data_IF_404076554922
#
_entry.id   IF_404076554922
#
_cell.length_a   1.000
_cell.length_b   1.000
_cell.length_c   1.000
_cell.angle_alpha   90.00
_cell.angle_beta   90.00
_cell.angle_gamma   90.00
#
_symmetry.space_group_name_H-M   'P 1'
#
loop_
_entity.id
_entity.type
_entity.pdbx_description
1 polymer ?
#
# COMPACT_ATOMS: atom_id res chain seq x y z
N UNK A 1 2.38 4.32 4.68
CA UNK A 1 1.26 3.94 3.77
C UNK A 1 1.57 2.25 4.05
N UNK A 2 0.90 1.68 3.17
CA UNK A 2 0.92 -0.08 3.05
C UNK A 2 1.04 -0.73 2.35
N UNK A 3 1.96 -0.59 1.27
CA UNK A 3 2.13 -1.51 -0.11
C UNK A 3 2.73 -2.97 0.02
N UNK A 4 1.44 -4.07 0.16
CA UNK A 4 1.89 -5.40 0.23
C UNK A 4 2.10 -5.90 -1.34
N UNK A 5 2.86 -6.66 -1.77
CA UNK A 5 3.66 -7.54 -2.71
C UNK A 5 3.63 -8.79 -2.45
N UNK A 6 3.30 -9.70 -3.52
CA UNK A 6 3.84 -11.58 -2.99
C UNK A 6 5.25 -11.01 -3.58
N UNK A 7 5.98 -11.73 -2.45
CA UNK A 7 7.61 -11.79 -2.18
C UNK A 7 7.61 -13.58 -1.80
N UNK A 8 8.88 -13.85 -2.29
CA UNK A 8 9.16 -15.01 -1.45
C UNK A 8 10.43 -14.72 -0.95
N UNK A 9 10.58 -15.17 0.45
CA UNK A 9 11.46 -15.52 0.87
C UNK A 9 12.77 -17.29 1.24
N UNK A 10 13.66 -16.98 0.53
CA UNK A 10 14.08 -18.71 0.95
C UNK A 10 13.09 -19.97 0.24
N UNK A 11 12.38 -19.60 -0.54
CA UNK A 11 11.27 -20.57 -1.52
C UNK A 11 10.39 -20.03 -0.80
N UNK A 12 9.60 -20.15 0.32
CA UNK A 12 8.38 -19.99 0.85
C UNK A 12 7.14 -18.36 0.81
N UNK A 13 6.06 -18.57 0.32
CA UNK A 13 5.45 -17.86 -0.60
C UNK A 13 5.08 -16.31 0.78
N UNK A 14 5.47 -15.32 0.72
CA UNK A 14 4.82 -14.83 1.55
C UNK A 14 4.09 -13.22 1.07
N UNK A 15 3.49 -12.44 1.91
CA UNK A 15 3.39 -10.75 1.40
C UNK A 15 3.98 -10.09 1.91
N UNK A 16 4.75 -9.39 1.31
CA UNK A 16 5.70 -8.31 2.08
C UNK A 16 5.11 -6.80 1.97
N UNK A 17 4.79 -6.69 3.27
CA UNK A 17 4.43 -4.80 3.50
C UNK A 17 5.29 -3.97 2.54
N UNK A 18 5.53 -3.14 1.75
CA UNK A 18 6.37 -2.61 1.18
C UNK A 18 6.75 -0.84 1.49
N UNK A 19 6.02 -0.64 3.09
CA UNK A 19 5.46 0.45 3.29
C UNK A 19 6.13 0.57 4.86
N UNK A 20 6.83 1.98 4.90
CA UNK A 20 7.87 2.09 6.00
C UNK A 20 9.16 1.46 5.13
N UNK A 21 9.10 0.61 4.32
CA UNK A 21 10.40 0.07 3.71
C UNK A 21 11.04 1.01 2.23
N UNK A 22 12.18 1.43 2.81
CA UNK A 22 13.20 2.16 1.81
C UNK A 22 13.39 1.75 0.91
N UNK A 23 12.25 1.13 -0.21
CA UNK A 23 12.71 0.85 -1.16
C UNK A 23 13.94 1.31 -2.65
N UNK A 24 14.80 0.96 -2.51
CA UNK A 24 15.71 1.57 -3.26
C UNK A 24 15.70 1.33 -5.12
N UNK A 25 15.16 0.35 -5.70
CA UNK A 25 15.29 -0.43 -6.69
C UNK A 25 14.25 -1.93 -6.48
N UNK A 26 13.84 -2.04 -8.28
CA UNK A 26 13.90 -3.37 -8.17
C UNK A 26 14.88 -4.13 -9.61
N UNK A 27 15.75 -4.72 -9.34
CA UNK A 27 16.30 -5.78 -10.18
C UNK A 27 15.98 -6.98 -11.00
N UNK A 28 16.04 -7.22 -11.47
CA UNK A 28 16.44 -8.90 -12.75
C UNK A 28 17.44 -8.67 -13.19
N UNK A 29 17.96 -10.16 -12.14
CA UNK A 29 18.78 -10.94 -12.62
C UNK A 29 19.16 -12.55 -12.92
N UNK A 30 19.20 -12.65 -14.22
CA UNK A 30 18.58 -14.03 -15.02
C UNK A 30 17.38 -14.11 -15.08
N UNK A 31 16.47 -15.04 -14.34
CA UNK A 31 14.94 -15.01 -14.38
C UNK A 31 14.63 -14.94 -13.04
N UNK A 32 15.66 -14.39 -12.16
CA UNK A 32 14.74 -13.55 -10.68
C UNK A 32 14.47 -12.12 -10.53
N UNK A 33 13.46 -12.31 -9.99
CA UNK A 33 13.43 -10.78 -10.07
C UNK A 33 13.73 -10.48 -8.42
N UNK A 34 14.30 -8.94 -7.99
CA UNK A 34 14.14 -8.81 -6.65
C UNK A 34 13.68 -7.26 -6.82
N UNK A 35 13.30 -7.29 -5.56
CA UNK A 35 13.08 -6.18 -4.22
C UNK A 35 14.59 -5.41 -3.42
N UNK A 36 15.23 -4.47 -3.70
CA UNK A 36 16.21 -3.81 -3.04
C UNK A 36 16.24 -2.48 -2.22
N UNK A 37 15.64 -3.11 -0.92
CA UNK A 37 15.30 -1.89 0.71
C UNK A 37 16.80 -1.60 0.66
N UNK A 38 16.94 -0.33 1.92
CA UNK A 38 18.12 -0.38 2.40
C UNK A 38 19.30 -1.13 3.36
N UNK A 39 18.28 -2.19 3.80
CA UNK A 39 18.98 -3.49 4.74
C UNK A 39 18.92 -4.54 4.30
N UNK A 40 17.21 -4.81 3.00
CA UNK A 40 17.85 -6.59 2.77
C UNK A 40 17.01 -6.54 1.23
N UNK A 41 16.99 -7.72 0.81
CA UNK A 41 16.64 -8.31 -0.44
C UNK A 41 15.46 -8.82 -0.44
N UNK A 42 14.41 -8.94 -1.41
CA UNK A 42 13.26 -9.90 -1.61
C UNK A 42 13.14 -10.67 -2.59
N UNK A 43 12.76 -11.59 -2.86
CA UNK A 43 12.60 -12.54 -4.13
C UNK A 43 10.99 -12.06 -4.80
N UNK A 44 10.89 -11.19 -5.88
CA UNK A 44 9.68 -11.13 -6.93
C UNK A 44 9.13 -12.41 -7.86
N UNK A 45 7.80 -12.91 -7.56
CA UNK A 45 7.47 -13.64 -8.38
C UNK A 45 6.85 -12.75 -9.67
N UNK A 46 6.78 -11.79 -9.94
CA UNK A 46 6.45 -11.15 -10.89
C UNK A 46 7.31 -10.23 -11.82
N UNK A 47 7.17 -10.14 -12.81
CA UNK A 47 8.36 -9.25 -14.06
C UNK A 47 8.32 -7.93 -13.80
N UNK A 48 9.49 -7.32 -14.09
CA UNK A 48 9.69 -5.73 -13.88
C UNK A 48 8.38 -5.05 -14.81
N UNK A 49 7.78 -5.39 -16.11
CA UNK A 49 6.99 -4.63 -16.61
C UNK A 49 5.61 -3.99 -15.69
N UNK A 50 5.03 -5.63 -15.32
CA UNK A 50 4.22 -5.56 -14.68
C UNK A 50 3.84 -4.28 -13.38
N UNK A 51 5.75 -4.97 -12.39
CA UNK A 51 5.84 -3.91 -11.40
C UNK A 51 5.92 -2.35 -12.23
N UNK A 52 6.11 -2.40 -13.21
CA UNK A 52 6.50 -0.79 -13.73
C UNK A 52 5.08 -0.51 -14.00
N UNK A 53 4.29 -0.80 -14.78
CA UNK A 53 2.84 -0.67 -14.98
C UNK A 53 2.01 -0.33 -13.46
N UNK A 54 2.02 -1.35 -12.68
CA UNK A 54 1.87 -1.10 -11.32
C UNK A 54 2.17 0.29 -10.44
N UNK A 55 3.38 0.69 -10.32
CA UNK A 55 4.17 1.80 -9.97
C UNK A 55 3.60 3.00 -10.59
N UNK A 56 3.34 3.10 -11.94
CA UNK A 56 2.93 4.16 -12.62
C UNK A 56 1.47 4.49 -12.32
N UNK A 57 0.46 3.16 -12.62
CA UNK A 57 -0.90 3.65 -12.25
C UNK A 57 -1.09 3.88 -10.69
N UNK A 58 0.14 3.51 -9.76
CA UNK A 58 -0.06 4.20 -8.73
C UNK A 58 0.43 5.80 -8.18
N UNK A 59 1.36 6.43 -9.09
CA UNK A 59 1.90 7.64 -9.52
C UNK A 59 3.06 7.26 -8.53
N UNK A 60 3.53 6.28 -7.85
CA UNK A 60 4.75 6.45 -7.77
C UNK A 60 6.06 7.17 -8.25
N UNK A 61 7.04 7.45 -7.77
CA UNK A 61 8.03 8.19 -8.22
C UNK A 61 9.12 7.02 -8.83
N UNK A 62 9.12 6.22 -9.19
CA UNK A 62 9.89 5.14 -9.86
C UNK A 62 10.13 5.02 -11.57
N UNK A 63 11.16 5.26 -11.49
CA UNK A 63 11.55 4.90 -13.32
C UNK A 63 12.79 3.74 -13.48
N UNK A 64 12.25 3.69 -14.84
CA UNK A 64 12.90 2.38 -15.30
C UNK A 64 14.55 2.95 -15.66
N UNK A 65 15.37 2.69 -14.94
CA UNK A 65 16.66 2.64 -14.94
C UNK A 65 17.24 2.17 -16.64
N UNK A 66 17.26 0.99 -16.61
CA UNK A 66 17.92 0.03 -17.57
C UNK A 66 16.81 -0.92 -18.08
N UNK A 67 17.04 -2.31 -18.78
CA UNK A 67 16.32 -3.35 -19.05
C UNK A 67 16.04 -4.41 -17.79
N UNK A 68 17.03 -4.48 -16.94
CA UNK A 68 16.83 -4.95 -15.63
C UNK A 68 16.59 -4.25 -14.17
N UNK A 69 16.48 -3.03 -14.80
CA UNK A 69 16.38 -1.90 -13.01
C UNK A 69 15.57 -1.04 -13.35
N UNK A 70 14.44 -0.88 -12.58
CA UNK A 70 13.28 0.11 -11.78
C UNK A 70 14.00 0.97 -10.48
N UNK A 71 14.12 2.31 -10.63
CA UNK A 71 14.58 2.74 -9.16
C UNK A 71 13.82 3.83 -8.90
N UNK A 72 13.61 4.15 -7.71
CA UNK A 72 12.79 5.25 -7.16
C UNK A 72 13.84 6.65 -6.89
N UNK A 73 13.29 7.69 -7.78
CA UNK A 73 14.06 8.35 -8.04
C UNK A 73 14.39 9.57 -6.44
N UNK A 74 13.38 9.13 -5.23
CA UNK A 74 13.44 9.90 -4.12
C UNK A 74 14.39 9.77 -3.91
N UNK A 75 14.90 8.41 -3.17
CA UNK A 75 15.67 7.93 -3.00
C UNK A 75 17.45 8.20 -3.82
N UNK A 76 17.38 8.37 -4.76
CA UNK A 76 18.65 8.62 -5.67
C UNK A 76 19.14 9.74 -4.56
N UNK A 77 20.80 9.84 -4.12
CA UNK A 77 21.56 10.71 -3.39
C UNK A 77 22.26 11.61 -4.67
N UNK A 78 22.72 10.60 -5.69
CA UNK A 78 23.96 10.79 -6.82
C UNK A 78 24.06 10.14 -7.69
N UNK A 79 24.08 10.96 -8.77
CA UNK A 79 23.95 10.06 -10.40
C UNK A 79 25.79 10.04 -10.56
N UNK A 80 26.33 8.85 -10.83
CA UNK A 80 27.92 8.73 -11.45
C UNK A 80 28.02 8.73 -13.40
N UNK A 81 28.52 10.03 -13.30
CA UNK A 81 28.22 9.93 -15.27
C UNK A 81 29.21 8.88 -15.62
N UNK A 82 30.37 8.83 -14.84
CA UNK A 82 31.37 7.94 -15.54
C UNK A 82 30.86 6.57 -15.91
N UNK A 83 30.03 6.21 -15.02
CA UNK A 83 29.52 4.33 -14.96
C UNK A 83 28.38 4.71 -15.25
N UNK A 84 27.99 5.10 -15.52
CA UNK A 84 26.33 5.66 -15.48
C UNK A 84 25.24 4.66 -14.72
N UNK A 85 25.48 5.23 -13.18
CA UNK A 85 25.07 4.60 -12.02
C UNK A 85 24.12 5.56 -11.53
N UNK A 86 23.34 5.44 -10.87
CA UNK A 86 22.22 5.98 -9.98
C UNK A 86 23.10 5.55 -8.56
N UNK A 87 23.31 6.45 -7.51
CA UNK A 87 24.24 6.00 -6.19
C UNK A 87 23.05 6.44 -5.31
N UNK A 88 22.80 5.06 -3.98
CA UNK A 88 21.90 4.79 -3.21
C UNK A 88 22.24 5.85 -2.01
N UNK A 89 21.99 6.27 -0.62
CA UNK A 89 22.15 5.92 0.73
C UNK A 89 22.59 4.10 0.88
N UNK A 90 23.63 4.10 1.98
CA UNK A 90 24.02 2.66 2.12
C UNK A 90 24.44 1.99 1.26
N UNK A 91 25.40 3.02 0.13
CA UNK A 91 26.69 2.16 -0.78
C UNK A 91 25.62 1.24 -2.21
N UNK A 92 24.53 1.11 -2.30
CA UNK A 92 23.84 0.29 -3.09
C UNK A 92 23.88 1.41 -4.52
N UNK A 93 23.92 0.66 -5.42
CA UNK A 93 23.71 1.15 -6.68
C UNK A 93 22.69 0.56 -7.87
N UNK A 94 22.48 1.35 -8.80
CA UNK A 94 22.03 0.58 -9.82
C UNK A 94 22.17 1.07 -11.38
N UNK A 95 22.52 0.24 -12.42
CA UNK A 95 22.87 0.76 -13.38
C UNK A 95 21.90 1.46 -14.50
N UNK A 96 22.16 2.65 -15.23
CA UNK A 96 21.41 3.67 -16.15
C UNK A 96 22.06 3.58 -17.42
N UNK A 97 21.19 3.04 -18.17
CA UNK A 97 21.53 2.78 -19.99
C UNK A 97 21.80 4.41 -20.54
N UNK A 98 22.79 4.07 -21.39
CA UNK A 98 23.01 5.10 -21.39
C UNK A 98 22.16 6.27 -22.25
N UNK A 99 21.04 5.66 -23.14
CA UNK A 99 19.78 6.04 -23.31
C UNK A 99 18.70 7.04 -22.92
N UNK A 100 18.80 6.38 -21.07
CA UNK A 100 18.02 7.21 -20.11
C UNK A 100 18.96 8.00 -19.05
N UNK A 101 20.00 7.79 -19.20
CA UNK A 101 20.72 8.51 -18.45
C UNK A 101 20.14 10.40 -18.68
N UNK A 102 20.48 10.84 -19.70
CA UNK A 102 19.93 12.14 -19.39
C UNK A 102 18.67 12.26 -19.08
N UNK A 103 17.85 11.77 -19.40
CA UNK A 103 16.04 11.74 -18.75
C UNK A 103 15.74 11.56 -17.40
N UNK A 104 16.91 10.80 -16.32
CA UNK A 104 16.57 10.41 -15.22
C UNK A 104 17.35 11.20 -14.50
N UNK A 105 18.54 12.19 -14.96
CA UNK A 105 19.27 13.24 -14.67
C UNK A 105 18.56 14.49 -14.45
N UNK A 106 17.74 14.72 -15.74
CA UNK A 106 16.72 15.65 -15.19
C UNK A 106 15.16 15.64 -14.46
N UNK A 107 14.74 14.06 -14.16
CA UNK A 107 13.84 14.13 -13.43
C UNK A 107 14.51 13.87 -11.92
N UNK A 108 15.59 13.19 -11.43
CA UNK A 108 16.40 13.68 -10.35
C UNK A 108 16.46 14.79 -10.21
N UNK A 109 17.00 15.69 -10.90
CA UNK A 109 17.31 17.28 -10.83
C UNK A 109 15.98 18.11 -10.13
N UNK A 110 14.89 17.76 -10.88
CA UNK A 110 13.71 18.42 -10.58
C UNK A 110 12.85 17.91 -9.44
N UNK A 111 13.41 17.04 -8.62
CA UNK A 111 13.12 15.85 -7.47
C UNK A 111 13.75 17.04 -6.30
N UNK A 112 15.32 16.94 -6.55
CA UNK A 112 15.76 17.78 -5.52
C UNK A 112 15.40 18.97 -5.67
N UNK A 113 14.96 19.84 -6.51
CA UNK A 113 14.59 21.35 -6.49
C UNK A 113 13.25 21.33 -6.29
N UNK A 114 12.20 20.63 -6.50
CA UNK A 114 10.85 20.60 -6.26
C UNK A 114 10.16 20.05 -5.36
N UNK A 115 9.94 20.70 -3.91
CA UNK A 115 8.49 20.03 -2.98
C UNK A 115 9.00 19.98 -1.55
N UNK A 116 8.86 21.70 -0.87
CA UNK A 116 8.81 21.31 0.19
C UNK A 116 7.07 21.19 0.26
N UNK A 117 5.83 21.59 -0.60
CA UNK A 117 4.44 21.36 -0.87
C UNK A 117 4.04 19.91 -0.91
N UNK A 118 4.37 19.09 0.10
CA UNK A 118 3.90 17.31 -0.55
C UNK A 118 2.06 17.37 -0.47
N UNK A 119 1.85 17.77 -1.73
CA UNK A 119 0.86 17.31 -2.09
C UNK A 119 0.25 15.39 -1.69
N UNK A 120 -0.11 15.17 -0.89
CA UNK A 120 -0.47 13.90 -0.51
C UNK A 120 -0.83 12.57 -1.17
N UNK A 121 0.37 12.38 -1.95
CA UNK A 121 -0.49 11.06 -2.84
C UNK A 121 -1.38 10.13 -2.12
N UNK A 122 -2.51 9.53 -2.88
CA UNK A 122 -3.36 8.81 -2.79
C UNK A 122 -2.79 7.26 -2.15
N UNK A 123 -3.18 7.03 -0.74
CA UNK A 123 -2.85 5.74 -0.59
C UNK A 123 -3.72 4.54 -0.71
N UNK A 124 -2.83 3.54 -1.53
CA UNK A 124 -3.27 2.53 -2.39
C UNK A 124 -3.50 1.13 -1.95
N UNK A 125 -4.50 0.68 -1.93
CA UNK A 125 -4.57 -1.10 -1.62
C UNK A 125 -4.78 -2.10 -2.59
N UNK A 126 -4.30 -3.36 -2.65
CA UNK A 126 -4.38 -4.04 -4.11
C UNK A 126 -5.58 -5.06 -3.26
N UNK A 127 -6.18 -4.94 -4.29
CA UNK A 127 -7.45 -5.87 -4.03
C UNK A 127 -7.67 -6.83 -5.60
N UNK A 128 -8.68 -7.79 -5.75
CA UNK A 128 -9.15 -8.52 -7.08
C UNK A 128 -10.49 -7.91 -7.17
N UNK A 129 -11.19 -8.63 -7.91
CA UNK A 129 -12.87 -8.03 -8.23
C UNK A 129 -13.42 -9.80 -7.96
N UNK A 130 -12.61 -11.01 -8.27
CA UNK A 130 -13.05 -11.94 -7.82
C UNK A 130 -11.91 -12.86 -6.32
N UNK A 131 -13.01 -13.80 -5.95
CA UNK A 131 -12.68 -14.21 -4.53
C UNK A 131 -11.23 -14.99 -4.65
N UNK A 132 -10.60 -15.51 -5.83
CA UNK A 132 -9.40 -16.33 -5.78
C UNK A 132 -8.14 -15.37 -6.24
N UNK A 133 -8.36 -14.24 -7.02
CA UNK A 133 -7.70 -13.41 -7.51
C UNK A 133 -7.63 -13.67 -8.64
N UNK A 134 -8.24 -14.04 -9.66
CA UNK A 134 -7.89 -14.19 -10.96
C UNK A 134 -8.27 -13.63 -11.56
N UNK A 135 -8.91 -12.41 -11.63
CA UNK A 135 -9.19 -11.51 -12.37
C UNK A 135 -8.26 -10.07 -12.61
N UNK A 136 -6.86 -10.45 -11.72
CA UNK A 136 -5.67 -9.62 -11.55
C UNK A 136 -6.14 -8.86 -10.75
N UNK A 137 -5.22 -7.49 -10.42
CA UNK A 137 -4.66 -6.69 -8.78
C UNK A 137 -5.72 -5.36 -9.59
N UNK A 138 -6.27 -4.46 -8.27
CA UNK A 138 -6.71 -3.80 -9.01
C UNK A 138 -6.10 -2.74 -7.71
N UNK A 139 -5.98 -1.68 -8.11
CA UNK A 139 -5.20 -0.67 -7.03
C UNK A 139 -6.46 0.12 -6.56
N UNK A 140 -7.29 -0.07 -4.86
CA UNK A 140 -7.59 0.57 -4.65
C UNK A 140 -7.66 1.67 -3.78
N UNK A 141 -8.06 3.25 -3.83
CA UNK A 141 -7.59 4.21 -2.48
C UNK A 141 -8.01 3.79 -0.96
N UNK A 142 -7.32 3.34 -0.16
CA UNK A 142 -7.52 3.22 1.14
C UNK A 142 -8.60 4.27 1.73
N UNK A 143 -8.23 5.46 1.42
CA UNK A 143 -9.75 6.62 1.72
C UNK A 143 -11.07 6.49 0.93
N UNK A 144 -11.58 5.17 0.27
CA UNK A 144 -12.41 4.78 -0.10
C UNK A 144 -13.05 3.30 0.52
N UNK A 145 -11.84 2.89 0.90
CA UNK A 145 -12.58 1.71 2.21
C UNK A 145 -13.02 2.00 3.25
N UNK A 146 -14.45 1.21 3.54
CA UNK A 146 -15.15 1.54 4.58
C UNK A 146 -14.82 0.44 5.74
N UNK A 147 -14.86 -0.86 5.50
CA UNK A 147 -14.93 -1.99 6.34
C UNK A 147 -14.24 -3.06 5.35
N UNK A 148 -13.31 -4.07 6.42
CA UNK A 148 -12.64 -5.31 5.90
C UNK A 148 -13.37 -6.11 6.16
N UNK A 149 -14.15 -7.33 5.58
CA UNK A 149 -14.71 -8.48 6.42
C UNK A 149 -14.01 -9.95 5.83
N UNK A 150 -14.00 -10.92 6.77
CA UNK A 150 -13.86 -12.05 6.71
C UNK A 150 -14.79 -12.68 6.30
N UNK A 151 -14.66 -13.64 5.01
CA UNK A 151 -15.56 -14.37 3.77
C UNK A 151 -15.01 -15.22 3.48
N UNK A 152 -15.23 -16.20 3.46
CA UNK A 152 -14.53 -17.87 3.43
C UNK A 152 -13.15 -17.78 3.88
N UNK A 153 -12.16 -18.50 2.68
CA UNK A 153 -10.81 -18.21 2.79
C UNK A 153 -10.09 -16.92 2.22
N UNK A 154 -11.03 -15.56 2.60
CA UNK A 154 -10.44 -13.88 1.61
C UNK A 154 -11.13 -13.23 2.42
N UNK A 155 -10.55 -12.12 2.28
CA UNK A 155 -11.04 -10.70 2.87
C UNK A 155 -11.67 -10.02 1.85
N UNK A 156 -13.12 -9.81 2.19
CA UNK A 156 -13.95 -8.96 0.92
C UNK A 156 -13.58 -7.16 1.70
N UNK A 157 -13.09 -6.34 1.16
CA UNK A 157 -13.17 -4.71 0.75
C UNK A 157 -14.03 -4.28 0.24
N UNK A 158 -14.52 -3.49 1.36
CA UNK A 158 -15.80 -2.69 1.28
C UNK A 158 -15.44 -1.46 0.66
N UNK A 159 -16.06 -0.56 -0.25
CA UNK A 159 -16.20 0.43 -0.24
C UNK A 159 -17.77 1.00 -0.55
N UNK A 160 -18.01 2.16 -0.81
CA UNK A 160 -19.43 2.35 -0.71
C UNK A 160 -20.12 1.66 -1.40
N UNK A 161 -19.72 1.45 -2.57
CA UNK A 161 -21.31 0.95 -3.77
C UNK A 161 -20.19 -0.49 -4.24
N UNK A 162 -19.17 -0.59 -3.89
CA UNK A 162 -18.20 -2.32 -4.54
C UNK A 162 -17.89 -2.78 -3.10
N UNK A 163 -17.80 -4.22 -3.97
CA UNK A 163 -17.17 -5.15 -2.76
C UNK A 163 -16.07 -5.66 -3.58
N UNK A 164 -14.66 -5.95 -2.85
CA UNK A 164 -13.28 -6.21 -3.40
C UNK A 164 -12.97 -7.27 -2.74
N UNK A 165 -11.94 -8.25 -3.18
CA UNK A 165 -11.30 -9.61 -2.79
C UNK A 165 -9.65 -9.45 -2.26
N UNK A 166 -9.23 -9.88 -1.32
CA UNK A 166 -7.91 -10.04 -0.79
C UNK A 166 -7.64 -11.05 -0.21
N UNK A 167 -6.48 -11.68 -0.65
CA UNK A 167 -5.97 -13.04 0.06
C UNK A 167 -5.17 -12.23 0.89
N UNK A 168 -5.45 -12.47 2.13
CA UNK A 168 -5.05 -11.84 3.42
C UNK A 168 -5.48 -11.91 5.22
N UNK A 169 -5.05 -11.82 5.70
CA UNK A 169 -5.85 -11.69 6.98
C UNK A 169 -6.03 -10.85 7.63
N UNK A 170 -7.44 -10.47 8.10
CA UNK A 170 -7.49 -9.42 9.02
C UNK A 170 -6.48 -9.15 10.09
N UNK A 171 -5.76 -9.67 10.78
CA UNK A 171 -4.48 -9.17 11.55
C UNK A 171 -3.39 -8.63 10.74
N UNK A 172 -3.12 -9.04 9.58
CA UNK A 172 -2.30 -8.39 9.11
C UNK A 172 -2.95 -6.96 8.49
N UNK A 173 -3.24 -7.27 8.03
CA UNK A 173 -4.54 -6.19 7.54
C UNK A 173 -4.11 -4.88 8.94
N UNK A 174 -4.71 -5.15 9.89
CA UNK A 174 -5.28 -4.51 10.20
C UNK A 174 -3.37 -3.77 11.40
N UNK A 175 -2.61 -4.64 11.44
CA UNK A 175 -1.27 -4.34 11.65
C UNK A 175 -0.80 -3.18 10.66
N UNK A 176 -1.31 -3.89 9.39
CA UNK A 176 -0.48 -2.65 7.70
C UNK A 176 -1.14 -1.02 8.14
N UNK A 177 -2.71 -1.09 8.76
CA UNK A 177 -3.22 0.24 8.64
C UNK A 177 -3.17 0.97 10.56
N UNK A 178 -2.67 -0.18 11.09
CA UNK A 178 -2.17 0.92 12.18
C UNK A 178 -0.64 1.39 12.43
N UNK A 179 0.33 0.92 11.90
CA UNK A 179 1.67 1.38 11.26
C UNK A 179 1.55 2.44 10.84
N UNK A 180 0.66 2.84 9.85
CA UNK A 180 0.57 4.25 9.25
C UNK A 180 -0.78 4.85 9.99
N UNK A 181 -1.14 5.14 11.36
CA UNK A 181 -1.88 5.90 11.46
C UNK A 181 -3.44 5.85 11.09
N UNK A 182 -3.82 5.21 10.40
CA UNK A 182 -4.79 5.26 9.46
C UNK A 182 -6.05 4.74 10.38
N UNK A 183 -6.94 5.85 10.66
CA UNK A 183 -8.22 5.43 11.55
C UNK A 183 -8.86 3.92 11.38
N UNK A 184 -8.29 2.86 11.30
CA UNK A 184 -9.24 1.41 11.54
C UNK A 184 -9.36 0.89 13.26
N UNK A 185 -10.77 0.02 12.83
CA UNK A 185 -9.97 -0.18 14.28
C UNK A 185 -11.35 -1.88 14.29
N UNK A 186 -10.59 -3.09 15.26
CA UNK A 186 -11.32 -4.24 14.85
C UNK A 186 -12.22 -4.52 15.53
N UNK A 187 -13.76 -4.45 15.05
CA UNK A 187 -14.92 -4.23 15.43
C UNK A 187 -15.24 -5.61 16.22
N UNK A 188 -14.66 -6.58 15.42
CA UNK A 188 -15.21 -7.98 16.18
C UNK A 188 -14.12 -9.06 15.37
N UNK A 189 -14.28 -10.50 15.20
CA UNK A 189 -13.07 -11.22 14.78
C UNK A 189 -13.32 -11.41 13.37
N UNK A 190 -13.85 -11.04 12.66
CA UNK A 190 -14.48 -10.82 10.98
C UNK A 190 -14.25 -9.45 11.07
N UNK A 191 -14.62 -8.59 10.97
CA UNK A 191 -14.82 -7.27 10.86
C UNK A 191 -13.58 -5.91 11.66
N UNK A 192 -12.76 -5.60 10.48
CA UNK A 192 -12.26 -4.27 10.95
C UNK A 192 -12.79 -3.02 10.00
N UNK A 193 -12.99 -2.19 10.62
CA UNK A 193 -14.11 -0.79 10.84
C UNK A 193 -13.43 0.42 10.21
N UNK A 194 -13.25 0.88 9.12
CA UNK A 194 -12.98 2.55 9.24
C UNK A 194 -13.82 3.81 10.53
N UNK A 195 -13.25 4.33 11.12
CA UNK A 195 -13.93 5.14 11.87
C UNK A 195 -14.47 6.32 11.71
N UNK A 196 -14.25 6.79 10.80
CA UNK A 196 -14.45 8.22 10.02
C UNK A 196 -15.66 8.17 9.30
N UNK A 197 -15.89 6.86 8.81
CA UNK A 197 -16.87 6.61 7.82
C UNK A 197 -17.82 6.13 8.35
N UNK A 198 -18.05 5.59 9.47
CA UNK A 198 -19.31 5.11 10.20
C UNK A 198 -20.45 6.60 10.24
N UNK A 199 -21.56 5.81 9.56
CA UNK A 199 -22.76 6.99 9.57
C UNK A 199 -23.45 7.03 10.79
N UNK A 200 -23.66 5.89 11.45
CA UNK A 200 -24.55 5.53 13.00
C UNK A 200 -23.99 4.18 13.58
N UNK A 201 -24.38 4.37 14.96
CA UNK A 201 -23.77 3.26 15.58
C UNK A 201 -25.38 2.27 16.30
N UNK A 202 -25.44 1.55 15.94
CA UNK A 202 -26.57 0.78 16.26
C UNK A 202 -26.52 0.10 17.63
N UNK A 203 -26.81 0.60 18.71
CA UNK A 203 -26.83 0.03 20.20
C UNK A 203 -28.02 -1.37 20.15
N UNK A 204 -29.12 -1.17 19.60
CA UNK A 204 -29.76 -2.16 19.69
C UNK A 204 -29.03 -3.85 19.32
N UNK A 205 -28.13 -4.00 17.65
CA UNK A 205 -27.95 -4.93 17.56
C UNK A 205 -26.39 -4.60 17.38
N UNK A 206 -25.57 -4.00 17.95
CA UNK A 206 -24.20 -3.43 18.46
C UNK A 206 -23.67 -3.45 16.70
N UNK A 207 -23.92 -2.83 16.00
CA UNK A 207 -23.73 -2.70 14.81
C UNK A 207 -23.31 -1.11 14.51
N UNK A 208 -22.41 -0.89 13.56
CA UNK A 208 -21.93 -0.17 12.34
C UNK A 208 -22.55 -0.08 11.30
N UNK A 209 -22.60 1.02 11.54
CA UNK A 209 -23.91 1.52 9.63
C UNK A 209 -22.87 2.14 8.98
N UNK A 210 -22.71 2.55 8.04
CA UNK A 210 -21.94 3.03 7.10
C UNK A 210 -23.06 2.91 5.68
N UNK A 211 -22.31 4.94 4.87
CA UNK A 211 -23.09 4.96 3.57
C UNK A 211 -23.06 3.46 3.20
N UNK A 212 -24.51 3.71 1.66
CA UNK A 212 -24.67 2.08 1.39
C UNK A 212 -25.36 1.38 1.78
N UNK A 213 -25.99 1.51 3.19
CA UNK A 213 -26.41 0.84 3.72
C UNK A 213 -25.38 -0.81 4.26
N UNK A 214 -24.17 -0.61 4.17
CA UNK A 214 -23.22 -1.46 4.54
C UNK A 214 -23.50 -1.59 6.06
N UNK A 215 -23.55 -2.34 7.00
CA UNK A 215 -23.24 -2.74 8.39
C UNK A 215 -21.68 -3.77 8.43
N UNK A 216 -21.36 -3.51 9.79
CA UNK A 216 -20.63 -4.17 10.39
C UNK A 216 -21.01 -5.09 11.75
N UNK A 217 -21.06 -6.53 12.39
CA UNK A 217 -21.00 -6.31 13.75
C UNK A 217 -20.18 -5.79 14.59
N UNK A 218 -20.02 -5.80 15.88
CA UNK A 218 -19.22 -5.49 16.98
C UNK A 218 -19.17 -6.29 18.39
N UNK A 219 -18.24 -6.43 18.52
CA UNK A 219 -18.10 -7.91 19.44
C UNK A 219 -18.60 -6.77 21.25
N UNK A 220 -19.03 -7.62 21.79
CA UNK A 220 -19.40 -7.16 23.22
C UNK A 220 -18.17 -6.42 24.13
N UNK A 221 -17.25 -7.01 23.98
CA UNK A 221 -15.96 -6.45 24.31
C UNK A 221 -15.27 -5.69 23.70
N UNK A 222 -15.24 -4.87 22.23
CA UNK A 222 -14.86 -3.96 21.46
C UNK A 222 -16.29 -3.03 21.74
N UNK A 223 -17.17 -2.93 21.87
CA UNK A 223 -18.24 -1.99 21.74
C UNK A 223 -18.17 -0.65 22.55
N UNK A 224 -17.80 -0.84 23.57
CA UNK A 224 -17.83 0.33 24.45
C UNK A 224 -16.56 1.10 24.06
N UNK A 225 -15.35 0.79 23.91
CA UNK A 225 -14.55 1.00 22.83
C UNK A 225 -14.92 2.06 21.45
N UNK A 226 -15.97 1.36 20.75
CA UNK A 226 -16.00 1.89 19.66
C UNK A 226 -16.86 3.17 19.52
N UNK A 227 -17.78 2.93 20.41
CA UNK A 227 -18.86 3.70 20.57
C UNK A 227 -18.26 5.04 21.87
N UNK A 228 -17.10 4.84 22.61
CA UNK A 228 -16.58 6.38 22.63
C UNK A 228 -15.69 6.90 21.44
N UNK A 229 -15.35 5.87 20.76
CA UNK A 229 -14.13 6.72 19.67
C UNK A 229 -14.98 7.58 18.57
N UNK A 230 -16.25 6.60 17.92
CA UNK A 230 -17.20 7.29 17.30
C UNK A 230 -17.91 8.58 17.85
N UNK A 231 -18.22 8.80 19.37
CA UNK A 231 -18.57 10.12 19.82
C UNK A 231 -17.78 11.26 20.05
N UNK A 232 -16.61 10.61 20.31
CA UNK A 232 -15.19 11.55 20.16
C UNK A 232 -15.33 12.51 18.97
N UNK A 233 -15.57 11.37 18.01
CA UNK A 233 -15.14 12.30 16.69
C UNK A 233 -16.23 13.04 16.19
N UNK A 234 -17.86 12.35 16.35
CA UNK A 234 -18.81 13.36 15.87
C UNK A 234 -18.61 14.79 16.75
N UNK A 235 -18.25 14.93 17.74
CA UNK A 235 -18.03 15.95 18.76
C UNK A 235 -17.06 16.90 17.88
N UNK A 236 -15.80 16.29 17.64
CA UNK A 236 -14.69 17.17 16.87
C UNK A 236 -15.57 17.71 15.86
N UNK A 237 -16.19 16.64 15.07
CA UNK A 237 -17.07 17.29 13.49
C UNK A 237 -17.95 17.90 13.54
N UNK A 238 -18.59 18.38 14.89
CA UNK A 238 -19.85 19.53 14.67
C UNK A 238 -19.28 20.79 15.35
N UNK A 239 -17.96 21.04 16.05
CA UNK A 239 -17.14 22.28 16.17
C UNK A 239 -16.58 23.18 15.16
N UNK A 240 -16.82 22.67 13.56
CA UNK A 240 -16.43 23.51 12.70
C UNK A 240 -17.54 23.91 12.11
#
# INVERSE_FOLDING_TARGET
>A
MAWCWAVTRDGEGGLLNLDGMDILKFSCEGTTYKIHTRDEEFHLLVSLDKIESALKAAGLPFERSDRGNLIQLTEVVALDEKYAKALFKGGKSATISSSKFKQIKAQVARNAFGSKDRCATPLMWPVSRRERGDSGVIFLEVRQIIKFSAFGNAIQVHTQDEVFHLLATLDRIESALQAVGLPFERADRGNLIHMTKMVELDEKFSKAIFAGGKTATISSSKYKKIKALFIAMVRIMRMD
#
